data_IF_846434905410
#
_entry.id   IF_846434905410
#
_cell.length_a   1.000
_cell.length_b   1.000
_cell.length_c   1.000
_cell.angle_alpha   90.00
_cell.angle_beta   90.00
_cell.angle_gamma   90.00
#
_symmetry.space_group_name_H-M   'P 1'
#
loop_
_entity.id
_entity.type
_entity.pdbx_description
1 polymer ?
#
# COMPACT_ATOMS: atom_id res chain seq x y z
N UNK A 1 -37.61 6.21 -20.39
CA UNK A 1 -36.88 5.87 -18.92
C UNK A 1 -35.35 5.74 -19.41
N UNK A 2 -34.97 6.91 -18.85
CA UNK A 2 -33.38 6.74 -18.57
C UNK A 2 -33.00 5.91 -17.61
N UNK A 3 -32.23 4.44 -18.11
CA UNK A 3 -31.40 3.80 -17.27
C UNK A 3 -30.61 5.00 -16.76
N UNK A 4 -30.20 4.28 -15.47
CA UNK A 4 -29.30 4.84 -14.41
C UNK A 4 -27.79 4.68 -15.39
N UNK A 5 -27.10 5.53 -15.52
CA UNK A 5 -25.31 5.03 -16.36
C UNK A 5 -24.67 4.00 -15.17
N UNK A 6 -24.77 3.17 -15.51
CA UNK A 6 -23.49 2.08 -14.72
C UNK A 6 -22.70 3.08 -14.01
N UNK A 7 -22.44 2.94 -12.90
CA UNK A 7 -21.45 3.76 -12.12
C UNK A 7 -20.20 3.26 -12.11
N UNK A 8 -20.19 2.19 -12.63
CA UNK A 8 -18.71 1.56 -13.16
C UNK A 8 -18.59 2.40 -14.17
N UNK A 9 -19.10 2.38 -15.39
CA UNK A 9 -18.71 2.86 -16.80
C UNK A 9 -18.79 4.11 -16.73
N UNK A 10 -19.55 5.14 -15.45
CA UNK A 10 -19.06 6.19 -15.84
C UNK A 10 -17.60 6.64 -14.79
N UNK A 11 -17.30 5.72 -13.43
CA UNK A 11 -16.01 5.96 -13.27
C UNK A 11 -14.36 5.76 -14.14
N UNK A 12 -14.76 4.76 -15.12
CA UNK A 12 -14.09 4.24 -16.20
C UNK A 12 -13.97 5.64 -17.01
N UNK A 13 -15.21 5.76 -17.81
CA UNK A 13 -15.02 7.41 -18.63
C UNK A 13 -14.01 8.98 -17.61
N UNK A 14 -14.65 8.99 -16.81
CA UNK A 14 -14.27 10.00 -15.93
C UNK A 14 -12.72 9.20 -15.61
N UNK A 15 -12.22 8.40 -14.94
CA UNK A 15 -10.68 8.02 -15.28
C UNK A 15 -9.82 8.38 -16.38
N UNK A 16 -10.68 7.74 -17.63
CA UNK A 16 -9.75 8.14 -19.26
C UNK A 16 -9.95 9.72 -19.58
N UNK A 17 -10.96 10.25 -19.17
CA UNK A 17 -10.84 11.89 -19.14
C UNK A 17 -9.95 12.46 -19.05
N UNK A 18 -9.89 11.80 -17.29
CA UNK A 18 -8.25 12.34 -16.57
C UNK A 18 -6.94 11.88 -17.38
N UNK A 19 -6.75 11.04 -17.25
CA UNK A 19 -5.54 10.35 -18.11
C UNK A 19 -5.55 11.60 -19.82
N UNK A 20 -6.47 11.52 -20.16
CA UNK A 20 -6.72 12.46 -21.92
C UNK A 20 -6.06 13.85 -21.59
N UNK A 21 -6.59 14.09 -19.94
CA UNK A 21 -6.19 15.52 -19.37
C UNK A 21 -5.15 16.00 -19.38
N UNK A 22 -4.46 14.93 -18.15
CA UNK A 22 -3.41 14.72 -17.99
C UNK A 22 -2.09 14.94 -18.84
N UNK A 23 -2.20 13.58 -19.96
CA UNK A 23 -1.21 13.40 -21.47
C UNK A 23 -1.18 14.51 -21.71
N UNK A 24 -2.15 15.15 -22.25
CA UNK A 24 -2.66 16.65 -23.16
C UNK A 24 -1.25 17.62 -22.65
N UNK A 25 -1.56 17.61 -21.11
CA UNK A 25 -1.36 18.81 -20.28
C UNK A 25 -0.30 18.54 -20.53
N UNK A 26 0.73 17.17 -19.67
CA UNK A 26 2.00 17.22 -19.44
C UNK A 26 3.02 17.41 -20.80
N UNK A 27 2.22 16.50 -21.81
CA UNK A 27 2.98 16.95 -23.67
C UNK A 27 3.14 18.69 -23.76
N UNK A 28 1.91 19.41 -23.65
CA UNK A 28 2.14 20.63 -23.98
C UNK A 28 3.35 21.72 -23.35
N UNK A 29 2.78 21.43 -21.58
CA UNK A 29 4.23 21.69 -20.46
C UNK A 29 5.22 21.56 -20.87
N UNK A 30 5.71 20.51 -21.78
CA UNK A 30 7.21 19.60 -21.37
C UNK A 30 7.20 20.63 -22.53
N UNK A 31 6.98 20.07 -23.63
CA UNK A 31 7.46 20.96 -25.21
C UNK A 31 7.42 22.70 -24.85
N UNK A 32 6.61 23.18 -24.18
CA UNK A 32 6.69 24.85 -23.92
C UNK A 32 8.03 25.04 -22.74
N UNK A 33 8.44 24.21 -21.61
CA UNK A 33 9.35 23.80 -21.33
C UNK A 33 10.75 23.97 -21.87
N UNK A 34 10.98 22.91 -23.14
CA UNK A 34 12.57 22.66 -23.81
C UNK A 34 12.87 22.27 -23.29
N UNK A 35 13.35 21.21 -22.00
CA UNK A 35 14.40 20.62 -21.45
C UNK A 35 14.01 19.38 -20.51
N UNK A 36 14.76 18.56 -20.55
CA UNK A 36 14.64 17.49 -19.68
C UNK A 36 14.02 17.29 -18.26
N UNK A 37 13.08 16.61 -18.58
CA UNK A 37 12.16 16.82 -17.14
C UNK A 37 12.79 15.90 -15.66
N UNK A 38 13.05 16.73 -15.06
CA UNK A 38 13.08 15.63 -13.31
C UNK A 38 12.18 15.04 -12.62
N UNK A 39 12.34 14.98 -11.36
CA UNK A 39 11.22 14.50 -10.87
C UNK A 39 10.42 15.15 -9.65
N UNK A 40 10.60 16.51 -9.91
CA UNK A 40 9.82 17.24 -9.30
C UNK A 40 8.91 17.97 -10.11
N UNK A 41 8.70 17.90 -11.37
CA UNK A 41 8.10 18.60 -12.42
C UNK A 41 6.68 18.33 -12.30
N UNK A 42 6.16 18.89 -11.42
CA UNK A 42 4.54 18.50 -11.51
C UNK A 42 3.55 18.08 -12.41
N UNK A 43 3.40 18.66 -13.30
CA UNK A 43 2.37 18.00 -14.43
C UNK A 43 3.14 16.46 -14.25
N UNK A 44 4.00 15.84 -14.72
CA UNK A 44 4.36 14.99 -15.21
C UNK A 44 4.82 13.99 -13.25
N UNK A 45 4.88 14.45 -12.15
CA UNK A 45 4.26 13.43 -11.00
C UNK A 45 2.82 13.25 -10.85
N UNK A 46 1.80 14.22 -11.71
CA UNK A 46 0.23 14.26 -11.81
C UNK A 46 -0.08 13.02 -12.81
N UNK A 47 0.64 13.13 -13.83
CA UNK A 47 0.48 12.09 -15.05
C UNK A 47 0.72 10.51 -14.35
N UNK A 48 1.88 10.32 -13.52
CA UNK A 48 1.76 9.25 -12.88
C UNK A 48 0.90 9.21 -11.92
N UNK A 49 0.51 9.69 -10.99
CA UNK A 49 -0.97 9.45 -10.04
C UNK A 49 -2.04 8.94 -11.16
N UNK A 50 -2.04 9.46 -12.20
CA UNK A 50 -3.20 9.27 -13.07
C UNK A 50 -3.55 8.13 -13.68
N UNK A 51 -2.07 7.46 -13.78
CA UNK A 51 -1.95 6.44 -14.00
C UNK A 51 -1.80 5.58 -13.43
N UNK A 52 -1.68 5.63 -11.75
CA UNK A 52 -1.83 4.28 -11.00
C UNK A 52 -3.46 4.37 -10.63
N UNK A 53 -4.04 5.31 -10.39
CA UNK A 53 -5.88 5.42 -10.47
C UNK A 53 -6.20 4.35 -11.84
N UNK A 54 -5.29 4.71 -12.64
CA UNK A 54 -6.31 4.02 -14.11
C UNK A 54 -5.90 2.50 -13.97
N UNK A 55 -4.96 2.03 -13.99
CA UNK A 55 -4.31 0.70 -13.44
C UNK A 55 -4.92 -0.31 -12.09
N UNK A 56 -5.11 1.04 -11.24
CA UNK A 56 -6.19 0.36 -10.06
C UNK A 56 -6.94 0.14 -10.36
N UNK A 57 -8.47 0.52 -10.94
CA UNK A 57 -9.34 0.47 -11.53
C UNK A 57 -10.06 -1.58 -11.75
N UNK A 58 -10.81 -1.69 -11.09
CA UNK A 58 -11.16 -2.96 -11.51
C UNK A 58 -10.37 -4.02 -10.69
N UNK A 59 -9.46 -3.52 -10.02
CA UNK A 59 -8.36 -4.68 -9.67
C UNK A 59 -8.79 -5.74 -8.79
N UNK A 60 -8.64 -7.13 -8.79
CA UNK A 60 -9.14 -8.21 -7.89
C UNK A 60 -8.50 -7.97 -6.99
N UNK A 61 -9.45 -8.25 -5.73
CA UNK A 61 -8.68 -8.21 -4.12
C UNK A 61 -8.18 -9.52 -3.99
N UNK A 62 -6.80 -9.90 -4.55
CA UNK A 62 -6.26 -10.96 -4.00
C UNK A 62 -6.26 -10.88 -2.16
N UNK A 63 -7.13 -12.12 -1.22
CA UNK A 63 -6.40 -11.95 0.07
C UNK A 63 -5.54 -12.66 0.39
N UNK A 64 -4.96 -11.47 0.55
CA UNK A 64 -3.60 -12.01 1.77
C UNK A 64 -3.41 -12.31 3.18
N UNK A 65 -2.61 -12.99 4.24
CA UNK A 65 -3.00 -13.02 5.23
C UNK A 65 -2.72 -11.71 5.65
N UNK A 66 -2.16 -10.68 5.89
CA UNK A 66 -1.26 -9.27 6.28
C UNK A 66 -2.63 -8.38 5.71
N UNK A 67 -3.42 -8.70 4.77
CA UNK A 67 -5.14 -7.71 3.89
C UNK A 67 -5.10 -7.55 2.92
N UNK A 68 -5.85 -6.25 2.42
CA UNK A 68 -6.02 -6.65 0.71
C UNK A 68 -5.01 -5.45 0.40
N UNK A 69 -3.87 -6.37 -0.58
CA UNK A 69 -3.05 -5.50 -1.23
C UNK A 69 -3.78 -5.36 -2.64
N UNK A 70 -3.78 -3.82 -2.91
CA UNK A 70 -4.25 -3.75 -4.49
C UNK A 70 -2.87 -3.04 -4.98
N UNK A 71 -2.42 -4.02 -5.67
CA UNK A 71 -1.08 -3.98 -6.27
C UNK A 71 -1.34 -3.54 -7.71
N UNK A 72 -0.98 -2.64 -9.29
CA UNK A 72 -1.00 -2.92 -10.11
C UNK A 72 0.29 -3.70 -10.82
N UNK A 73 1.38 -4.03 -9.71
CA UNK A 73 2.60 -4.59 -9.99
C UNK A 73 2.63 -5.60 -10.36
N UNK A 74 1.62 -6.52 -10.56
CA UNK A 74 1.24 -8.59 -10.62
C UNK A 74 0.77 -8.06 -12.42
N UNK A 75 -0.11 -6.81 -12.79
CA UNK A 75 0.42 -6.79 -14.14
C UNK A 75 0.87 -6.07 -14.99
N UNK A 76 1.88 -5.52 -14.66
CA UNK A 76 3.20 -5.30 -14.77
C UNK A 76 4.32 -6.03 -15.38
N UNK A 77 4.12 -7.28 -14.27
CA UNK A 77 4.88 -8.26 -14.16
C UNK A 77 4.65 -9.30 -15.67
N UNK A 78 3.50 -9.16 -16.12
CA UNK A 78 3.17 -9.51 -17.63
C UNK A 78 3.88 -8.86 -18.59
N UNK A 79 4.25 -7.71 -18.47
CA UNK A 79 4.84 -7.29 -19.58
C UNK A 79 6.39 -7.77 -19.92
N UNK A 80 7.37 -8.43 -19.11
CA UNK A 80 8.40 -9.07 -19.23
C UNK A 80 8.55 -10.49 -19.85
N UNK A 81 7.31 -11.09 -19.68
CA UNK A 81 6.96 -11.99 -20.19
C UNK A 81 6.55 -12.20 -21.70
N UNK A 82 5.72 -11.26 -22.48
CA UNK A 82 5.82 -10.75 -23.63
C UNK A 82 6.97 -9.60 -24.36
N UNK A 83 7.44 -9.17 -23.69
CA UNK A 83 7.83 -8.27 -24.13
C UNK A 83 9.64 -8.14 -23.61
N UNK A 84 10.59 -9.32 -23.96
CA UNK A 84 11.92 -9.51 -23.44
C UNK A 84 13.02 -8.02 -23.19
N UNK A 85 12.43 -7.10 -23.91
CA UNK A 85 13.11 -6.08 -23.58
C UNK A 85 12.50 -4.96 -21.78
N UNK A 86 11.30 -5.38 -21.80
CA UNK A 86 10.53 -4.60 -20.62
C UNK A 86 11.45 -5.65 -19.12
N UNK A 87 12.40 -6.23 -19.43
CA UNK A 87 13.24 -7.95 -18.02
C UNK A 87 14.00 -6.40 -17.51
N UNK A 88 14.87 -5.83 -18.45
CA UNK A 88 15.70 -5.23 -17.96
C UNK A 88 14.93 -4.13 -16.90
N UNK A 89 14.15 -2.71 -16.93
CA UNK A 89 13.55 -2.32 -16.08
C UNK A 89 12.29 -3.23 -14.86
N UNK A 90 12.54 -4.17 -15.10
CA UNK A 90 11.43 -5.25 -14.57
C UNK A 90 12.68 -5.60 -13.06
N UNK A 91 13.85 -6.14 -13.71
CA UNK A 91 15.00 -6.24 -13.09
C UNK A 91 15.15 -5.20 -12.39
N UNK A 92 15.59 -3.75 -12.56
CA UNK A 92 16.00 -2.23 -12.08
C UNK A 92 15.20 -2.27 -10.74
N UNK A 93 13.91 -2.69 -11.50
CA UNK A 93 12.79 -1.91 -9.95
C UNK A 93 12.88 -3.41 -8.97
N UNK A 94 13.18 -4.46 -8.96
CA UNK A 94 13.72 -5.45 -7.42
C UNK A 94 14.26 -5.21 -7.21
N UNK A 95 15.71 -4.79 -7.78
CA UNK A 95 17.04 -4.50 -7.10
C UNK A 95 17.20 -2.77 -6.57
N UNK A 96 16.05 -1.79 -6.80
CA UNK A 96 16.28 -0.54 -5.96
C UNK A 96 16.41 -0.93 -4.95
N UNK A 97 17.67 0.10 -4.16
CA UNK A 97 17.47 0.32 -2.93
C UNK A 97 16.27 0.99 -2.38
N UNK A 98 15.94 0.66 -1.03
CA UNK A 98 14.59 1.12 -0.04
C UNK A 98 13.43 0.56 -0.79
N UNK A 99 13.38 0.00 -1.84
CA UNK A 99 12.00 -0.46 -2.28
C UNK A 99 11.52 -0.99 -1.47
N UNK A 100 10.18 -1.76 -1.14
CA UNK A 100 9.71 -2.61 -0.73
C UNK A 100 8.58 -3.00 -1.02
N UNK A 101 7.62 -1.96 -1.05
CA UNK A 101 6.28 -2.64 -1.61
C UNK A 101 5.90 -2.45 -2.73
N UNK A 102 5.10 -3.76 -3.44
CA UNK A 102 4.32 -3.98 -4.82
C UNK A 102 4.46 -2.56 -5.56
N UNK A 103 3.46 -1.88 -4.72
CA UNK A 103 2.94 -0.58 -5.28
C UNK A 103 4.03 0.23 -5.59
N UNK A 104 5.12 0.43 -4.71
CA UNK A 104 6.36 0.82 -5.23
C UNK A 104 6.82 0.66 -6.40
N UNK A 105 7.44 -0.52 -6.21
CA UNK A 105 7.64 -1.69 -7.52
C UNK A 105 6.52 -1.09 -9.15
N UNK A 106 5.46 -0.51 -8.66
CA UNK A 106 4.53 -0.26 -9.90
C UNK A 106 5.28 1.23 -10.13
N UNK A 107 5.06 2.13 -9.21
CA UNK A 107 5.37 3.11 -9.62
C UNK A 107 7.08 3.67 -9.99
N UNK A 108 7.93 2.71 -9.53
CA UNK A 108 9.22 2.79 -10.42
C UNK A 108 9.07 2.23 -11.29
N UNK A 109 8.29 1.41 -11.76
CA UNK A 109 8.66 0.94 -12.84
C UNK A 109 7.39 1.79 -14.70
N UNK A 110 6.58 1.89 -13.75
CA UNK A 110 6.21 3.51 -14.93
C UNK A 110 6.91 4.32 -15.43
N UNK A 111 8.05 4.93 -13.81
CA UNK A 111 9.15 6.02 -14.71
C UNK A 111 9.76 5.89 -14.95
N UNK A 112 10.57 4.24 -14.92
CA UNK A 112 11.86 3.72 -16.14
C UNK A 112 11.02 3.66 -17.48
N UNK A 113 9.57 2.89 -17.53
CA UNK A 113 9.53 3.03 -18.68
C UNK A 113 9.02 4.01 -19.74
N UNK A 114 8.69 5.43 -18.92
CA UNK A 114 8.77 6.71 -19.48
C UNK A 114 10.33 6.94 -20.06
N UNK A 115 10.88 6.73 -19.07
CA UNK A 115 12.28 7.11 -19.56
C UNK A 115 13.08 6.31 -20.56
N UNK A 116 12.69 4.95 -20.68
CA UNK A 116 12.91 4.62 -21.70
C UNK A 116 12.18 4.74 -22.84
N UNK A 117 11.25 5.72 -22.51
CA UNK A 117 10.30 5.82 -24.08
C UNK A 117 9.00 4.73 -24.74
N UNK A 118 8.94 3.66 -23.96
CA UNK A 118 8.54 2.65 -24.37
C UNK A 118 6.99 1.96 -23.37
N UNK A 119 6.74 3.13 -22.70
CA UNK A 119 5.46 2.58 -21.80
C UNK A 119 4.14 2.69 -22.37
N UNK A 120 4.04 3.26 -23.76
CA UNK A 120 2.91 3.16 -24.47
C UNK A 120 2.94 1.66 -25.02
N UNK A 121 3.97 1.01 -25.69
CA UNK A 121 4.32 0.10 -26.51
C UNK A 121 3.87 -1.21 -25.13
N UNK A 122 4.50 -0.72 -24.13
CA UNK A 122 4.57 -1.89 -22.91
C UNK A 122 2.90 -2.06 -22.46
N UNK A 123 2.13 -0.52 -22.23
CA UNK A 123 0.69 -0.55 -21.86
C UNK A 123 -0.20 -1.43 -23.14
N UNK A 124 -0.09 -1.40 -24.01
CA UNK A 124 -0.33 -1.76 -25.63
C UNK A 124 -0.37 -3.37 -25.50
N UNK A 125 1.17 -3.99 -25.73
CA UNK A 125 1.18 -5.18 -25.46
C UNK A 125 0.05 -5.57 -24.08
N UNK A 126 0.45 -5.23 -23.10
CA UNK A 126 -0.46 -6.21 -21.88
C UNK A 126 -2.05 -6.30 -22.67
N UNK A 127 -2.43 -5.01 -22.81
CA UNK A 127 -4.35 -4.85 -23.13
C UNK A 127 -4.12 -5.52 -24.26
N UNK A 128 -3.74 -6.12 -24.95
CA UNK A 128 -3.76 -7.09 -25.77
C UNK A 128 -4.15 -8.66 -25.92
N UNK A 129 -3.36 -8.69 -24.35
CA UNK A 129 -3.71 -10.00 -23.73
C UNK A 129 -4.61 -9.52 -22.89
N UNK A 130 -5.85 -9.69 -23.17
CA UNK A 130 -7.15 -9.80 -21.77
C UNK A 130 -7.00 -11.32 -21.19
N UNK A 131 -6.84 -12.11 -22.10
CA UNK A 131 -6.62 -13.56 -21.45
C UNK A 131 -5.83 -14.01 -20.11
N UNK A 132 -4.76 -13.12 -20.38
CA UNK A 132 -3.67 -13.30 -18.80
C UNK A 132 -4.10 -12.22 -18.02
N UNK A 133 -4.39 -10.71 -18.19
CA UNK A 133 -4.92 -9.86 -17.96
C UNK A 133 -6.20 -9.83 -16.83
N UNK A 134 -7.28 -11.15 -17.18
CA UNK A 134 -8.24 -11.32 -16.58
C UNK A 134 -8.30 -11.86 -15.59
N UNK A 135 -6.42 -12.50 -15.09
CA UNK A 135 -6.48 -12.89 -13.49
C UNK A 135 -6.50 -11.64 -12.62
N UNK A 136 -5.86 -10.97 -13.35
CA UNK A 136 -5.43 -9.47 -12.41
C UNK A 136 -6.73 -8.69 -12.15
N UNK A 137 -7.93 -7.88 -13.19
CA UNK A 137 -8.64 -7.41 -13.15
C UNK A 137 -10.65 -8.00 -13.65
N UNK A 138 -11.24 -7.60 -12.91
CA UNK A 138 -12.27 -7.69 -13.40
C UNK A 138 -13.10 -7.57 -15.08
N UNK A 139 -14.10 -7.73 -15.56
CA UNK A 139 -14.22 -7.69 -16.85
C UNK A 139 -14.48 -6.29 -17.30
N UNK A 140 -15.35 -5.77 -16.20
CA UNK A 140 -15.52 -4.37 -16.22
C UNK A 140 -14.34 -3.33 -16.12
N UNK A 141 -13.02 -3.85 -15.47
CA UNK A 141 -12.30 -3.09 -15.00
C UNK A 141 -11.71 -2.25 -16.24
N UNK A 142 -11.00 -0.92 -16.13
CA UNK A 142 -10.59 0.47 -16.98
C UNK A 142 -9.86 -0.12 -18.15
N UNK A 143 -8.64 -1.50 -17.36
CA UNK A 143 -7.84 -2.39 -18.80
C UNK A 143 -8.49 -3.23 -19.49
N UNK A 144 -9.45 -3.98 -18.87
CA UNK A 144 -10.01 -4.68 -19.23
C UNK A 144 -11.21 -4.17 -20.71
N UNK A 145 -11.55 -2.68 -20.96
CA UNK A 145 -12.32 -2.31 -21.90
C UNK A 145 -11.65 -1.18 -22.52
N UNK A 146 -12.58 -0.28 -23.90
CA UNK A 146 -12.37 0.28 -24.31
C UNK A 146 -11.35 1.72 -23.89
N UNK A 147 -11.54 2.13 -22.99
CA UNK A 147 -10.46 3.01 -22.19
C UNK A 147 -9.42 2.88 -22.38
N UNK A 148 -8.94 1.53 -21.92
CA UNK A 148 -7.68 1.44 -21.78
C UNK A 148 -7.03 1.50 -22.79
N UNK A 149 -7.76 0.95 -24.15
CA UNK A 149 -7.02 1.26 -25.34
C UNK A 149 -6.64 2.21 -26.11
N UNK A 150 -7.49 3.38 -25.33
CA UNK A 150 -7.44 4.49 -25.80
C UNK A 150 -5.99 5.57 -25.16
N UNK A 151 -6.42 4.86 -23.16
CA UNK A 151 -5.43 5.57 -23.05
C UNK A 151 -3.77 4.92 -23.61
N UNK A 152 -3.87 3.64 -24.12
CA UNK A 152 -2.38 3.34 -24.27
C UNK A 152 -2.55 4.03 -25.87
N UNK A 153 -2.93 4.15 -26.27
CA UNK A 153 -3.00 5.17 -27.94
C UNK A 153 -2.23 6.87 -27.78
N UNK A 154 -2.77 7.15 -26.49
CA UNK A 154 -2.61 8.38 -26.18
C UNK A 154 -0.90 8.56 -25.53
N UNK A 155 -1.00 7.62 -24.88
CA UNK A 155 0.55 7.36 -24.03
C UNK A 155 1.67 7.36 -25.32
N UNK A 156 1.25 7.31 -26.95
CA UNK A 156 2.55 7.22 -27.78
C UNK A 156 2.79 9.21 -28.03
N UNK A 157 2.10 9.64 -27.71
CA UNK A 157 2.39 11.18 -27.46
C UNK A 157 3.39 11.65 -26.82
N UNK A 158 3.96 10.56 -25.49
CA UNK A 158 4.80 10.84 -24.50
C UNK A 158 6.18 10.54 -24.93
N UNK A 159 6.06 9.89 -26.13
CA UNK A 159 7.65 9.06 -26.33
C UNK A 159 8.41 10.71 -26.80
N UNK A 160 8.03 12.07 -27.08
CA UNK A 160 8.13 13.19 -27.61
C UNK A 160 9.01 13.65 -25.73
N UNK A 161 8.80 13.48 -24.88
CA UNK A 161 9.00 13.79 -23.59
C UNK A 161 10.59 13.17 -23.50
N UNK A 162 11.41 14.30 -22.68
CA UNK A 162 12.95 13.56 -22.28
C UNK A 162 13.13 13.71 -20.80
N UNK A 163 13.08 12.68 -20.10
CA UNK A 163 12.92 13.02 -18.81
C UNK A 163 14.00 12.16 -18.19
N UNK A 164 14.81 12.44 -16.77
CA UNK A 164 15.65 12.07 -15.67
C UNK A 164 15.09 11.79 -14.77
N UNK A 165 14.69 10.75 -14.16
CA UNK A 165 14.00 10.34 -12.77
C UNK A 165 15.04 9.92 -11.73
N UNK A 166 15.36 10.54 -10.82
CA UNK A 166 16.00 10.61 -9.49
C UNK A 166 14.59 9.46 -8.92
N UNK A 167 15.09 8.36 -8.68
CA UNK A 167 13.98 7.48 -7.96
C UNK A 167 15.07 6.98 -6.04
N UNK A 168 14.62 7.50 -5.20
CA UNK A 168 14.73 6.88 -3.80
C UNK A 168 13.28 6.46 -4.02
N UNK A 169 13.59 4.48 -2.78
CA UNK A 169 12.86 3.34 -2.90
C UNK A 169 12.06 3.81 -2.03
N UNK A 170 12.04 4.66 -0.99
CA UNK A 170 11.31 4.54 -0.06
C UNK A 170 10.29 5.85 -0.11
N UNK A 171 10.84 7.00 -0.89
CA UNK A 171 9.65 7.63 -1.46
C UNK A 171 8.59 6.85 -1.70
N UNK A 172 8.82 6.15 -3.06
CA UNK A 172 7.98 5.35 -3.92
C UNK A 172 6.87 4.66 -2.72
N UNK A 173 7.40 3.89 -1.98
CA UNK A 173 6.53 3.37 -1.31
C UNK A 173 5.23 4.10 -0.53
N UNK A 174 5.95 5.44 -0.04
CA UNK A 174 4.75 6.27 0.90
C UNK A 174 4.17 7.14 0.41
N UNK A 175 4.83 7.73 -1.01
CA UNK A 175 3.66 8.28 -2.08
C UNK A 175 2.28 8.35 -1.91
N UNK A 176 1.84 9.42 -1.28
CA UNK A 176 -0.04 9.30 -1.87
C UNK A 176 -0.31 9.45 -3.09
N UNK A 177 -1.18 9.23 -3.70
CA UNK A 177 -1.49 9.27 -5.10
C UNK A 177 -2.94 10.40 -5.12
N UNK A 178 -2.69 11.95 -4.75
CA UNK A 178 -3.80 12.80 -4.90
C UNK A 178 -3.71 13.73 -6.02
N UNK A 179 -5.00 13.24 -7.25
CA UNK A 179 -5.10 13.89 -8.18
C UNK A 179 -5.32 15.87 -7.95
N UNK A 180 -4.61 16.37 -8.28
CA UNK A 180 -4.63 18.00 -8.35
C UNK A 180 -5.85 18.49 -9.64
N UNK A 181 -7.14 18.68 -9.21
CA UNK A 181 -7.83 18.57 -9.87
C UNK A 181 -7.46 20.86 -10.27
N UNK A 182 -6.56 21.05 -9.87
CA UNK A 182 -6.57 22.91 -9.84
C UNK A 182 -5.94 22.66 -10.84
N UNK A 183 -5.14 21.48 -11.78
CA UNK A 183 -4.31 22.16 -12.48
C UNK A 183 -4.97 21.99 -13.57
N UNK A 184 -6.16 21.14 -14.03
CA UNK A 184 -6.93 21.05 -14.95
C UNK A 184 -8.18 22.32 -15.17
N UNK A 185 -8.69 23.06 -13.93
CA UNK A 185 -9.80 23.69 -14.21
C UNK A 185 -9.03 25.38 -14.55
N UNK A 186 -7.75 25.37 -14.42
CA UNK A 186 -7.36 26.62 -15.11
C UNK A 186 -7.84 27.36 -16.43
N UNK A 187 -7.64 26.44 -17.63
CA UNK A 187 -7.72 26.68 -18.77
C UNK A 187 -9.35 26.94 -19.42
N UNK A 188 -10.13 26.47 -18.45
CA UNK A 188 -11.77 27.57 -18.61
C UNK A 188 -11.99 28.66 -18.34
N UNK A 189 -11.03 29.15 -18.08
CA UNK A 189 -11.62 30.32 -17.64
C UNK A 189 -11.23 31.42 -18.95
N UNK A 190 -11.03 30.96 -20.10
CA UNK A 190 -10.86 31.74 -21.05
C UNK A 190 -11.79 31.44 -22.28
N UNK A 191 -12.95 30.75 -22.12
CA UNK A 191 -13.73 30.68 -22.88
C UNK A 191 -14.94 30.83 -21.96
N UNK A 192 -15.60 31.58 -22.77
CA UNK A 192 -17.80 32.05 -22.60
C UNK A 192 -17.73 32.91 -21.16
N UNK A 193 -17.74 34.61 -21.59
CA UNK A 193 -18.62 34.66 -20.90
C UNK A 193 -19.96 34.60 -21.35
N UNK A 194 -20.96 33.46 -20.73
CA UNK A 194 -22.39 33.76 -20.89
C UNK A 194 -22.67 33.73 -19.99
N UNK A 195 -23.82 34.79 -19.91
CA UNK A 195 -25.00 34.77 -18.29
C UNK A 195 -25.36 33.77 -17.63
N UNK A 196 -24.76 32.65 -17.05
CA UNK A 196 -24.78 31.86 -16.19
C UNK A 196 -24.12 31.63 -15.58
N UNK A 197 -23.06 32.60 -15.32
CA UNK A 197 -22.53 32.91 -14.07
C UNK A 197 -22.70 32.61 -12.58
N UNK A 198 -23.87 33.03 -12.35
CA UNK A 198 -24.71 32.96 -10.82
C UNK A 198 -25.18 32.13 -10.72
N UNK A 199 -25.88 31.14 -11.39
CA UNK A 199 -26.10 30.01 -10.59
C UNK A 199 -25.14 28.54 -10.84
N UNK A 200 -23.85 28.73 -11.25
CA UNK A 200 -22.87 28.24 -11.19
C UNK A 200 -22.12 28.31 -9.84
N UNK A 201 -21.78 29.69 -9.53
CA UNK A 201 -21.08 30.25 -8.59
C UNK A 201 -21.89 29.52 -6.96
N UNK A 202 -23.47 29.69 -7.03
CA UNK A 202 -24.15 28.80 -5.92
C UNK A 202 -23.47 27.74 -5.78
N UNK A 203 -23.95 26.74 -6.77
CA UNK A 203 -23.44 25.24 -6.95
C UNK A 203 -21.99 25.24 -6.67
N UNK A 204 -20.60 25.85 -7.26
CA UNK A 204 -19.74 25.92 -6.88
C UNK A 204 -19.31 26.03 -5.11
N UNK A 205 -20.39 27.18 -4.75
CA UNK A 205 -20.44 27.24 -3.22
C UNK A 205 -20.81 26.29 -2.61
N UNK A 206 -22.36 25.59 -2.75
CA UNK A 206 -22.54 24.39 -2.15
C UNK A 206 -21.43 23.30 -2.22
N UNK A 207 -21.24 23.32 -3.14
CA UNK A 207 -19.85 21.80 -3.11
C UNK A 207 -18.42 22.51 -2.45
N UNK A 208 -18.23 23.36 -2.37
CA UNK A 208 -17.16 23.79 -1.64
C UNK A 208 -17.77 23.58 0.28
N UNK A 209 -18.78 23.93 0.16
CA UNK A 209 -19.35 23.92 1.43
C UNK A 209 -19.52 22.39 2.20
N UNK A 210 -20.01 21.84 1.04
CA UNK A 210 -20.21 20.52 1.72
C UNK A 210 -18.75 19.29 1.78
N UNK A 211 -17.53 20.05 0.88
CA UNK A 211 -16.60 19.34 0.93
C UNK A 211 -15.77 20.23 2.85
N UNK A 212 -15.60 21.12 2.86
CA UNK A 212 -15.60 21.44 3.62
C UNK A 212 -16.26 21.06 5.12
N UNK A 213 -17.64 20.59 5.16
CA UNK A 213 -17.88 19.83 5.97
C UNK A 213 -17.91 18.56 6.21
N UNK A 214 -17.45 17.92 5.15
CA UNK A 214 -16.65 16.45 5.24
C UNK A 214 -15.65 16.44 6.04
N UNK A 215 -14.87 17.44 5.68
CA UNK A 215 -13.20 17.51 6.07
C UNK A 215 -13.31 17.97 7.44
N UNK A 216 -14.51 18.59 7.90
CA UNK A 216 -14.42 18.92 9.35
C UNK A 216 -14.41 17.27 9.92
N UNK A 217 -15.96 17.28 9.47
CA UNK A 217 -16.07 15.77 10.36
C UNK A 217 -14.83 14.41 9.61
N UNK A 218 -14.46 14.87 8.74
CA UNK A 218 -12.96 13.55 8.41
C UNK A 218 -11.55 14.01 9.57
N UNK A 219 -11.23 15.44 9.71
CA UNK A 219 -10.30 15.75 10.95
C UNK A 219 -10.93 15.37 11.97
N UNK A 220 -12.29 15.38 12.85
CA UNK A 220 -13.22 14.90 14.30
C UNK A 220 -13.01 13.44 13.90
N UNK A 221 -12.65 12.69 12.50
CA UNK A 221 -12.88 11.15 13.15
C UNK A 221 -11.25 10.94 12.93
N UNK A 222 -10.13 11.44 12.53
CA UNK A 222 -8.64 11.22 12.31
C UNK A 222 -8.73 11.74 14.22
N UNK A 223 -8.65 12.67 14.40
CA UNK A 223 -8.78 13.28 16.22
C UNK A 223 -9.11 11.65 16.81
N UNK A 224 -10.51 11.56 17.07
CA UNK A 224 -10.81 10.28 17.52
C UNK A 224 -10.13 9.42 17.62
N UNK A 225 -9.62 8.47 16.33
CA UNK A 225 -8.72 7.40 15.85
C UNK A 225 -7.47 7.72 16.61
N UNK A 226 -7.24 9.23 16.43
CA UNK A 226 -6.22 9.05 17.55
C UNK A 226 -5.60 9.27 18.90
N UNK A 227 -7.11 9.76 19.65
CA UNK A 227 -7.02 9.14 20.78
C UNK A 227 -7.35 7.81 20.96
N UNK A 228 -7.91 7.05 20.37
CA UNK A 228 -8.16 5.99 20.45
C UNK A 228 -6.73 4.82 20.19
N UNK A 229 -5.91 4.88 19.23
CA UNK A 229 -4.28 5.00 19.03
C UNK A 229 -3.51 5.13 20.63
N UNK A 230 -3.66 6.55 21.05
CA UNK A 230 -2.97 6.96 22.50
C UNK A 230 -3.28 6.15 23.77
N UNK A 231 -4.73 6.03 23.59
CA UNK A 231 -5.11 4.79 24.54
C UNK A 231 -5.09 3.09 24.42
N UNK A 232 -4.70 2.70 23.44
CA UNK A 232 -4.24 1.69 23.23
C UNK A 232 -3.15 1.09 23.32
N UNK A 233 -1.95 2.40 23.09
CA UNK A 233 -0.40 2.36 23.22
C UNK A 233 -0.05 2.53 25.23
N UNK A 234 -1.15 3.16 25.92
CA UNK A 234 -0.61 3.51 27.49
C UNK A 234 -1.22 2.23 27.60
N UNK A 235 -2.27 1.22 26.92
CA UNK A 235 -2.34 0.07 27.76
C UNK A 235 -1.77 -1.45 27.18
N UNK A 236 -1.06 -1.22 26.04
CA UNK A 236 -0.31 -1.94 25.66
C UNK A 236 0.85 -1.96 26.83
N UNK A 237 1.36 -0.57 26.63
CA UNK A 237 2.63 -0.29 28.03
C UNK A 237 2.39 -1.01 29.35
N UNK A 238 1.48 -0.59 29.85
CA UNK A 238 0.71 -1.42 31.14
C UNK A 238 0.68 -2.92 30.88
N UNK A 239 0.43 -3.54 30.25
CA UNK A 239 0.11 -5.14 30.18
C UNK A 239 1.78 -5.32 29.86
N UNK A 240 2.22 -5.07 29.22
CA UNK A 240 4.39 -5.29 29.13
C UNK A 240 4.79 -4.93 30.25
N UNK A 241 4.13 -3.92 30.88
CA UNK A 241 5.18 -4.21 32.54
C UNK A 241 4.08 -5.03 33.53
N UNK A 242 2.64 -5.08 33.79
CA UNK A 242 2.28 -6.43 34.46
C UNK A 242 2.80 -8.02 33.78
N UNK A 243 3.28 -8.39 32.51
CA UNK A 243 3.80 -8.79 32.51
C UNK A 243 5.41 -9.65 32.44
N UNK A 244 5.90 -8.09 32.67
CA UNK A 244 7.14 -8.25 32.94
C UNK A 244 7.20 -9.05 34.87
N UNK A 245 6.29 -8.43 35.70
CA UNK A 245 6.21 -8.04 36.57
C UNK A 245 5.78 -9.38 37.07
N UNK A 246 4.96 -10.08 36.55
CA UNK A 246 4.43 -11.64 36.67
C UNK A 246 5.63 -12.40 35.97
N UNK A 247 6.47 -12.48 35.26
CA UNK A 247 7.17 -13.54 34.76
C UNK A 247 8.52 -13.15 35.89
N UNK A 248 8.82 -12.02 36.59
CA UNK A 248 9.84 -12.39 37.86
C UNK A 248 9.12 -13.26 38.91
N UNK A 249 7.75 -13.16 39.34
CA UNK A 249 7.32 -13.99 40.15
C UNK A 249 7.56 -14.83 39.74
N UNK A 250 7.32 -15.34 38.65
CA UNK A 250 7.37 -17.06 37.92
C UNK A 250 8.68 -17.73 38.22
N UNK A 251 9.63 -16.58 37.76
CA UNK A 251 11.25 -17.10 37.92
C UNK A 251 10.90 -17.63 39.96
N UNK A 252 11.11 -16.56 40.52
CA UNK A 252 11.16 -16.80 42.40
C UNK A 252 10.02 -18.02 42.72
N UNK A 253 9.28 -18.26 42.12
CA UNK A 253 8.22 -19.53 42.43
C UNK A 253 8.94 -20.71 42.07
N UNK A 254 9.57 -20.77 40.85
CA UNK A 254 10.16 -21.88 40.15
C UNK A 254 11.50 -22.43 41.03
N UNK A 255 12.48 -20.89 41.67
CA UNK A 255 13.61 -21.03 42.70
C UNK A 255 13.24 -21.97 44.32
N UNK A 256 11.71 -21.28 44.33
CA UNK A 256 11.48 -21.68 45.99
C UNK A 256 11.13 -23.19 45.89
N UNK A 257 10.27 -23.59 44.38
CA UNK A 257 9.92 -24.75 44.18
C UNK A 257 11.18 -25.81 44.22
N UNK A 258 12.05 -25.51 43.79
CA UNK A 258 13.39 -25.99 43.61
C UNK A 258 14.13 -26.33 44.77
N UNK A 259 14.54 -25.41 45.94
CA UNK A 259 14.64 -25.20 46.92
C UNK A 259 13.52 -26.37 48.17
N UNK A 260 12.37 -26.03 47.87
CA UNK A 260 11.44 -27.10 48.65
C UNK A 260 12.19 -28.64 47.98
N UNK A 261 11.84 -28.53 46.98
CA UNK A 261 12.34 -30.49 46.60
C UNK A 261 13.43 -30.96 46.80
N UNK A 262 14.87 -30.10 46.74
CA UNK A 262 16.11 -30.73 47.53
C UNK A 262 15.87 -30.80 49.46
N UNK A 263 15.08 -30.29 49.93
CA UNK A 263 15.29 -30.00 51.32
C UNK A 263 13.73 -31.55 51.34
N UNK A 264 12.76 -31.57 50.74
CA UNK A 264 12.28 -32.76 50.88
C UNK A 264 12.63 -33.89 50.12
N UNK A 265 13.94 -34.03 49.41
CA UNK A 265 15.14 -35.32 48.98
C UNK A 265 15.97 -35.69 50.26
N UNK A 266 16.28 -34.34 50.30
CA UNK A 266 17.18 -34.57 51.98
C UNK A 266 16.27 -35.06 52.81
N UNK A 267 15.25 -34.88 53.52
CA UNK A 267 14.64 -35.08 54.13
C UNK A 267 14.32 -36.87 54.50
N UNK A 268 13.43 -37.15 53.21
CA UNK A 268 13.63 -38.12 52.97
C UNK A 268 14.93 -39.43 52.70
N UNK A 269 16.16 -38.77 52.53
CA UNK A 269 17.11 -39.52 52.42
C UNK A 269 18.02 -39.79 53.66
N UNK A 270 17.98 -38.76 54.50
CA UNK A 270 17.80 -38.34 56.25
C UNK A 270 17.18 -39.45 56.76
N UNK A 271 15.58 -39.82 56.47
CA UNK A 271 14.46 -40.73 57.67
C UNK A 271 15.71 -42.01 56.95
N UNK A 272 15.18 -42.00 55.57
CA UNK A 272 16.45 -43.69 55.21
C UNK A 272 17.29 -44.27 55.72
N UNK A 273 17.99 -43.36 56.25
CA UNK A 273 19.44 -43.20 56.98
C UNK A 273 19.13 -43.90 58.51
N UNK A 274 18.39 -43.04 59.21
CA UNK A 274 17.63 -43.22 60.38
C UNK A 274 16.84 -45.03 60.57
N UNK A 275 15.83 -44.78 59.32
CA UNK A 275 15.27 -46.25 59.78
C UNK A 275 16.39 -47.87 59.49
N UNK A 276 17.41 -47.48 58.61
CA UNK A 276 17.96 -48.49 58.39
C UNK A 276 19.02 -48.65 59.59
N UNK A 277 19.67 -47.38 60.28
CA UNK A 277 20.28 -47.63 61.43
C UNK A 277 19.34 -48.46 62.83
N UNK A 278 17.92 -48.31 62.55
CA UNK A 278 17.12 -48.74 63.61
C UNK A 278 16.77 -50.11 63.63
N UNK A 279 17.21 -50.66 62.29
CA UNK A 279 16.47 -52.17 61.48
C UNK A 279 18.04 -52.62 61.96
N UNK A 280 19.13 -52.20 62.05
CA UNK A 280 20.38 -52.90 62.29
C UNK A 280 20.60 -52.95 63.35
N UNK A 281 20.01 -51.61 64.26
CA UNK A 281 20.58 -52.19 65.88
C UNK A 281 19.45 -53.40 66.32
N UNK A 282 18.20 -53.29 65.56
CA UNK A 282 17.27 -54.47 66.26
C UNK A 282 17.80 -56.07 65.72
N UNK A 283 18.37 -55.88 64.36
CA UNK A 283 19.18 -57.45 64.24
C UNK A 283 20.38 -57.30 64.99
N UNK A 284 21.15 -56.57 65.73
CA UNK A 284 22.18 -56.89 66.60
C UNK A 284 21.58 -57.05 67.85
N UNK A 285 20.35 -56.50 68.47
CA UNK A 285 19.88 -56.94 69.41
C UNK A 285 18.98 -58.48 69.52
N UNK A 286 18.50 -58.83 68.55
CA UNK A 286 17.91 -60.51 68.15
C UNK A 286 19.35 -61.40 68.19
N UNK A 287 20.25 -61.36 67.48
CA UNK A 287 21.49 -62.30 67.37
C UNK A 287 22.49 -61.69 68.71
N UNK A 288 22.15 -61.40 70.49
CA UNK A 288 22.38 -61.50 71.39
C UNK A 288 22.36 -62.46 72.32
N UNK A 289 20.55 -62.81 71.77
CA UNK A 289 20.11 -63.55 72.47
C UNK A 289 20.22 -64.89 72.61
#
# INVERSE_FOLDING_TARGET
>A
SENPKDPIAIERLNLMNMAKLSIKGLIESALNLGRTLDSDYAPLQQFFVVMEHCLKHGLKSKKTFLGQNKSFWGPLELVEKLTPEAGEITASVKDLPGLKTPLGRGRAWLRLALMQKKLSDYMKTIINRKDLLSEFYEPNALMMEEEGAVIAGLLVGLNVIDANLCMKGEDLDSQVGVIDFSMYLKDGAHSSKSTEGDGQITAILDQKNYVEELNRHLSASVNNLQAKVDALEKSNSKLTEELAVANNRIITLQEELERVKEESSYLVESSRKVNNTVLIVNKHSIEQQ
#
